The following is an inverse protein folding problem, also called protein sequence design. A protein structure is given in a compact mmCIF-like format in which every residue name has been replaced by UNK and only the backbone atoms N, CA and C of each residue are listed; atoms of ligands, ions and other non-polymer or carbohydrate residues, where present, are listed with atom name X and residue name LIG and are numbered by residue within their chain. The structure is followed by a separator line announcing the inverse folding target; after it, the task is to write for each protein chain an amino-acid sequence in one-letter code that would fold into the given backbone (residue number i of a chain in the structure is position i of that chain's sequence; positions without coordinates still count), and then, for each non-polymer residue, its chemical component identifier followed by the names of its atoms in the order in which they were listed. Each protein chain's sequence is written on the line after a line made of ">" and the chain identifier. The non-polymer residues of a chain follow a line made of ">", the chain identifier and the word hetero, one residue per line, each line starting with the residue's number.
data_IF_099156434199
#
_entry.id   IF_099156434199
#
_cell.length_a   1.000
_cell.length_b   1.000
_cell.length_c   1.000
_cell.angle_alpha   90.00
_cell.angle_beta   90.00
_cell.angle_gamma   90.00
#
_symmetry.space_group_name_H-M   'P 1'
#
loop_
_entity.id
_entity.type
_entity.pdbx_description
1 polymer ?
#
# COMPACT_ATOMS: atom_id res chain seq x y z
N UNK A 1 3.31 26.96 -18.21
CA UNK A 1 4.20 27.10 -16.98
C UNK A 1 5.25 27.44 -17.89
N UNK A 2 6.80 27.39 -16.73
CA UNK A 2 8.33 27.13 -17.57
C UNK A 2 8.34 26.14 -17.09
N UNK A 3 9.38 25.78 -18.01
CA UNK A 3 9.94 24.36 -17.48
C UNK A 3 10.75 24.49 -15.95
N UNK A 4 11.55 26.04 -15.65
CA UNK A 4 11.56 25.12 -14.34
C UNK A 4 10.61 24.69 -13.53
N UNK A 5 9.52 25.48 -13.52
CA UNK A 5 8.16 24.97 -12.65
C UNK A 5 8.09 23.52 -12.70
N UNK A 6 7.74 22.87 -13.73
CA UNK A 6 7.50 21.41 -14.20
C UNK A 6 8.87 20.78 -13.80
N UNK A 7 9.99 21.06 -13.48
CA UNK A 7 11.20 20.50 -13.02
C UNK A 7 11.02 20.34 -11.14
N UNK A 8 10.44 21.43 -10.87
CA UNK A 8 10.33 21.39 -9.41
C UNK A 8 9.04 20.43 -8.97
N UNK A 9 8.21 20.52 -9.95
CA UNK A 9 7.33 19.52 -9.71
C UNK A 9 7.64 18.01 -9.50
N UNK A 10 8.29 17.74 -10.22
CA UNK A 10 9.18 16.50 -10.41
C UNK A 10 10.16 16.30 -8.90
N UNK A 11 10.85 17.31 -9.35
CA UNK A 11 11.45 17.55 -7.76
C UNK A 11 10.56 17.27 -6.30
N UNK A 12 9.39 17.77 -6.30
CA UNK A 12 8.49 17.62 -4.97
C UNK A 12 7.71 16.16 -4.97
N UNK A 13 7.25 15.71 -6.32
CA UNK A 13 7.31 14.50 -6.06
C UNK A 13 8.05 13.43 -5.78
N UNK A 14 9.46 13.43 -6.80
CA UNK A 14 10.39 12.73 -5.83
C UNK A 14 10.98 12.56 -4.51
N UNK A 15 10.40 13.50 -3.73
CA UNK A 15 10.36 14.15 -2.43
C UNK A 15 9.65 13.13 -1.32
N UNK A 16 8.08 13.58 -2.02
CA UNK A 16 6.61 12.53 -1.60
C UNK A 16 7.18 10.90 -1.60
N UNK A 17 7.53 10.57 -2.41
CA UNK A 17 8.07 9.15 -2.91
C UNK A 17 9.18 8.16 -2.01
N UNK A 18 9.87 9.73 -1.73
CA UNK A 18 11.07 8.96 -0.90
C UNK A 18 10.13 9.23 1.15
N UNK A 19 9.44 10.21 1.19
CA UNK A 19 9.11 10.30 2.32
C UNK A 19 8.36 8.91 2.83
N UNK A 20 7.48 8.98 1.56
CA UNK A 20 6.09 7.76 1.53
C UNK A 20 6.83 6.42 2.25
N UNK A 21 8.40 6.02 1.62
CA UNK A 21 9.20 4.94 1.74
C UNK A 21 9.80 5.17 3.43
N UNK A 22 9.48 6.18 3.87
CA UNK A 22 10.14 6.20 5.22
C UNK A 22 9.32 6.22 6.45
N UNK A 23 7.80 6.51 5.81
CA UNK A 23 6.64 6.29 6.20
C UNK A 23 6.40 5.06 6.61
N UNK A 24 6.03 4.62 5.44
CA UNK A 24 5.93 3.03 5.23
C UNK A 24 6.41 1.96 5.90
N UNK A 25 8.29 2.42 6.07
CA UNK A 25 9.59 1.91 7.01
C UNK A 25 8.98 1.61 8.70
N UNK A 26 7.97 3.24 9.04
CA UNK A 26 7.56 3.63 9.94
C UNK A 26 6.36 2.97 10.33
N UNK A 27 5.48 2.40 9.71
CA UNK A 27 4.13 2.25 9.62
C UNK A 27 3.12 3.18 9.98
N UNK A 28 3.56 4.48 9.83
CA UNK A 28 3.10 5.55 10.19
C UNK A 28 1.53 5.75 9.73
N UNK A 29 0.67 5.16 9.65
CA UNK A 29 -0.44 5.09 8.34
C UNK A 29 -0.60 6.81 8.45
N UNK A 30 -0.76 7.56 9.13
CA UNK A 30 -1.68 8.77 9.33
C UNK A 30 -0.69 9.56 8.24
N UNK A 31 0.61 9.55 8.80
CA UNK A 31 1.80 10.22 7.56
C UNK A 31 1.57 9.93 6.16
N UNK A 32 1.41 8.30 5.77
CA UNK A 32 1.37 7.71 4.60
C UNK A 32 0.26 8.28 3.87
N UNK A 33 -1.15 8.59 4.54
CA UNK A 33 -2.37 8.46 4.07
C UNK A 33 -2.20 10.81 3.38
N UNK A 34 -1.43 11.17 4.32
CA UNK A 34 -1.16 12.77 3.67
C UNK A 34 -0.35 12.78 2.54
N UNK A 35 0.84 11.66 3.02
CA UNK A 35 1.53 11.59 1.84
C UNK A 35 1.11 11.06 -0.16
N UNK A 36 0.14 10.77 0.63
CA UNK A 36 -1.05 10.15 -0.86
C UNK A 36 -1.63 10.65 -1.14
N UNK A 37 -2.45 12.28 -0.53
CA UNK A 37 -3.11 13.14 -0.82
C UNK A 37 -2.24 14.40 -1.73
N UNK A 38 -1.24 14.14 -1.04
CA UNK A 38 -0.40 15.11 -1.84
C UNK A 38 0.07 14.68 -2.71
N UNK A 39 0.54 13.76 -3.17
CA UNK A 39 0.95 13.03 -4.61
C UNK A 39 0.06 13.00 -5.61
N UNK A 40 -1.16 12.57 -4.93
CA UNK A 40 -2.59 12.54 -5.68
C UNK A 40 -2.75 14.35 -6.36
N UNK A 41 -2.40 15.20 -5.59
CA UNK A 41 -2.81 16.83 -5.87
C UNK A 41 -1.37 17.00 -7.12
N UNK A 42 -0.31 16.47 -6.37
CA UNK A 42 0.53 17.07 -7.65
C UNK A 42 0.58 16.09 -9.11
N UNK A 43 0.05 14.78 -8.75
CA UNK A 43 -0.39 13.84 -10.17
C UNK A 43 -1.52 14.74 -10.94
N UNK A 44 -2.04 15.06 -10.28
CA UNK A 44 -3.41 16.26 -10.74
C UNK A 44 -3.12 17.14 -11.64
N UNK A 45 -1.73 18.04 -11.39
CA UNK A 45 -1.41 18.80 -12.16
C UNK A 45 -0.14 19.02 -12.91
N UNK A 46 0.66 17.48 -12.37
CA UNK A 46 1.61 17.33 -13.53
C UNK A 46 0.47 16.42 -14.81
N UNK A 47 -0.13 15.71 -14.32
CA UNK A 47 -0.92 14.99 -15.83
C UNK A 47 -1.74 15.91 -16.85
N UNK A 48 -1.87 17.22 -16.21
CA UNK A 48 -2.14 18.06 -17.35
C UNK A 48 -1.03 18.38 -18.64
N UNK A 49 0.33 17.97 -18.29
CA UNK A 49 1.31 18.50 -19.29
C UNK A 49 1.13 17.17 -20.23
N UNK A 50 1.08 17.65 -21.70
CA UNK A 50 1.25 16.36 -22.38
C UNK A 50 2.65 16.14 -22.95
N UNK A 51 3.63 17.30 -22.93
CA UNK A 51 4.93 17.14 -23.50
C UNK A 51 5.62 17.30 -22.37
N UNK A 52 7.04 16.39 -22.00
CA UNK A 52 7.46 16.64 -20.72
C UNK A 52 9.12 16.81 -21.78
N UNK A 53 9.73 17.61 -21.34
CA UNK A 53 11.38 18.16 -22.38
C UNK A 53 12.31 16.76 -22.01
N UNK A 54 12.99 16.25 -22.78
CA UNK A 54 13.72 15.27 -23.32
C UNK A 54 15.38 15.03 -21.58
N UNK A 55 15.01 16.03 -21.04
CA UNK A 55 16.08 16.26 -20.04
C UNK A 55 15.36 15.80 -18.76
N UNK A 56 14.35 16.17 -18.55
CA UNK A 56 13.69 15.45 -17.67
C UNK A 56 13.11 14.31 -17.29
N UNK A 57 12.96 13.34 -18.42
CA UNK A 57 12.53 12.08 -18.80
C UNK A 57 13.66 11.04 -17.83
N UNK A 58 15.23 11.67 -17.22
CA UNK A 58 15.86 10.45 -16.36
C UNK A 58 14.84 10.95 -15.36
N UNK A 59 14.82 11.88 -14.31
CA UNK A 59 14.08 12.18 -13.25
C UNK A 59 12.67 11.26 -13.26
N UNK A 60 11.84 11.54 -14.44
CA UNK A 60 10.57 11.14 -14.70
C UNK A 60 11.21 9.29 -14.59
N UNK A 61 11.74 8.89 -14.90
CA UNK A 61 12.28 7.40 -15.22
C UNK A 61 12.34 6.99 -13.55
N UNK A 62 12.91 7.42 -12.81
CA UNK A 62 13.85 7.72 -11.76
C UNK A 62 12.82 7.53 -10.65
N UNK A 63 11.45 8.14 -10.69
CA UNK A 63 10.49 8.59 -9.96
C UNK A 63 9.54 6.96 -9.96
N UNK A 64 9.62 6.84 -11.53
CA UNK A 64 8.76 5.22 -11.81
C UNK A 64 9.51 4.25 -11.18
N UNK A 65 10.99 4.22 -11.22
CA UNK A 65 11.20 3.02 -10.59
C UNK A 65 11.17 3.52 -9.01
N UNK A 66 11.12 4.40 -8.10
CA UNK A 66 10.90 4.37 -6.65
C UNK A 66 9.62 3.80 -6.36
N UNK A 67 8.60 4.52 -7.01
CA UNK A 67 7.04 4.02 -6.73
C UNK A 67 6.96 2.88 -7.42
N UNK A 68 7.82 2.32 -8.23
CA UNK A 68 7.51 0.71 -8.13
C UNK A 68 8.07 0.00 -6.78
N UNK A 69 9.48 0.32 -6.18
CA UNK A 69 9.86 -0.01 -5.34
C UNK A 69 8.83 -0.16 -4.00
N UNK A 70 8.47 1.20 -3.84
CA UNK A 70 7.18 1.33 -2.85
C UNK A 70 5.97 0.40 -2.46
N UNK A 71 5.85 0.45 -4.50
CA UNK A 71 4.34 -0.79 -4.52
C UNK A 71 4.86 -2.04 -3.97
N UNK A 72 6.00 -2.46 -4.02
CA UNK A 72 6.86 -4.32 -3.58
C UNK A 72 6.79 -4.13 -2.29
N UNK A 73 7.21 -3.09 -1.60
CA UNK A 73 7.11 -3.21 -0.45
C UNK A 73 5.84 -2.89 0.53
N UNK A 74 4.60 -2.26 0.04
CA UNK A 74 3.15 -2.09 0.14
C UNK A 74 2.62 -3.72 0.17
N UNK A 75 2.93 -4.26 -1.26
CA UNK A 75 2.30 -5.88 -1.27
C UNK A 75 2.92 -6.78 -0.50
N UNK A 76 4.52 -6.62 0.07
CA UNK A 76 5.04 -7.35 0.86
C UNK A 76 4.55 -7.60 2.22
N UNK A 77 4.35 -6.10 2.69
CA UNK A 77 3.62 -5.80 4.14
C UNK A 77 2.50 -6.19 4.39
N UNK A 78 1.51 -5.90 2.80
CA UNK A 78 0.04 -6.73 3.57
C UNK A 78 0.05 -7.88 3.17
N UNK A 79 0.81 -8.83 2.59
CA UNK A 79 1.16 -10.20 2.33
C UNK A 79 1.55 -10.60 3.98
N UNK A 80 2.41 -9.96 4.20
CA UNK A 80 3.43 -10.14 5.80
C UNK A 80 1.93 -9.98 6.84
N UNK A 81 1.18 -8.71 6.36
CA UNK A 81 -0.23 -8.78 7.80
C UNK A 81 -1.07 -9.52 7.78
N UNK A 82 -1.79 -10.24 6.70
CA UNK A 82 -2.08 -11.32 6.08
C UNK A 82 -2.03 -12.57 6.58
N UNK A 83 -0.93 -13.21 6.25
CA UNK A 83 -0.21 -14.30 7.36
C UNK A 83 -0.30 -14.58 8.53
N UNK A 84 0.23 -12.73 8.90
CA UNK A 84 -0.07 -12.77 10.93
C UNK A 84 -1.22 -12.94 11.21
N UNK A 85 -2.29 -12.26 10.56
CA UNK A 85 -3.94 -12.77 10.73
C UNK A 85 -4.40 -14.21 10.62
N UNK A 86 -4.32 -15.18 9.55
CA UNK A 86 -4.04 -16.65 9.11
C UNK A 86 -3.62 -17.16 10.41
N UNK A 87 -2.48 -16.80 10.48
CA UNK A 87 -1.91 -16.85 12.18
C UNK A 87 -2.58 -17.11 13.80
N UNK A 88 -2.72 -15.79 13.61
CA UNK A 88 -3.57 -15.88 14.76
C UNK A 88 -5.39 -16.44 14.94
N UNK A 89 -6.37 -16.38 13.42
CA UNK A 89 -7.43 -16.88 13.40
C UNK A 89 -7.23 -18.57 13.52
N UNK A 90 -5.93 -18.87 13.38
CA UNK A 90 -5.80 -20.79 13.35
C UNK A 90 -5.70 -21.09 15.25
N UNK A 91 -5.34 -20.00 15.73
CA UNK A 91 -5.39 -20.19 17.10
C UNK A 91 -6.35 -19.72 17.92
N UNK A 92 -7.69 -18.91 17.28
CA UNK A 92 -8.92 -18.50 17.86
C UNK A 92 -9.72 -19.24 18.04
N UNK A 93 -9.67 -20.76 16.83
CA UNK A 93 -10.88 -21.65 17.02
C UNK A 93 -10.44 -22.30 17.98
N UNK A 94 -11.61 -22.33 18.77
CA UNK A 94 -11.54 -23.35 19.95
C UNK A 94 -11.49 -24.85 19.52
N UNK A 95 -10.63 -25.47 19.73
CA UNK A 95 -11.10 -26.76 19.36
C UNK A 95 -11.59 -27.62 19.87
N UNK A 96 -12.49 -28.00 19.59
CA UNK A 96 -14.31 -28.66 19.92
C UNK A 96 -13.93 -29.72 20.09
N UNK A 97 -13.79 -31.21 20.64
CA UNK A 97 -13.22 -32.32 21.13
C UNK A 97 -14.92 -32.99 20.76
N UNK A 98 -14.74 -33.24 19.77
CA UNK A 98 -16.07 -34.24 19.22
C UNK A 98 -16.37 -35.60 20.76
N UNK A 99 -17.59 -35.72 20.80
CA UNK A 99 -17.69 -37.11 21.81
C UNK A 99 -17.16 -38.70 21.81
N UNK A 100 -16.16 -38.79 20.51
CA UNK A 100 -15.15 -39.36 20.31
C UNK A 100 -13.29 -39.53 20.48
N UNK A 101 -13.73 -37.90 21.13
CA UNK A 101 -12.11 -37.27 21.37
C UNK A 101 -11.10 -37.34 19.56
N UNK A 102 -12.00 -37.16 18.93
CA UNK A 102 -11.38 -36.40 17.55
C UNK A 102 -11.67 -34.60 17.29
N UNK A 103 -10.58 -33.92 16.94
CA UNK A 103 -10.54 -32.95 17.37
C UNK A 103 -10.96 -32.57 15.76
N UNK A 104 -12.16 -31.79 15.12
CA UNK A 104 -12.63 -30.72 14.37
C UNK A 104 -12.06 -29.45 14.37
N UNK A 105 -11.46 -28.70 13.57
CA UNK A 105 -10.77 -27.38 13.55
C UNK A 105 -11.89 -26.41 12.29
N UNK A 106 -13.10 -25.95 12.68
CA UNK A 106 -13.78 -25.07 12.34
C UNK A 106 -13.52 -24.08 11.56
N UNK A 107 -13.45 -24.14 10.73
CA UNK A 107 -12.56 -23.01 9.58
C UNK A 107 -13.82 -22.21 9.20
N UNK A 108 -14.38 -21.27 10.36
CA UNK A 108 -15.05 -20.00 10.12
C UNK A 108 -14.78 -19.06 8.97
N UNK A 109 -14.46 -19.66 7.74
CA UNK A 109 -14.40 -18.92 6.59
C UNK A 109 -16.19 -18.52 6.03
N UNK A 110 -16.78 -17.34 6.36
CA UNK A 110 -17.32 -16.81 5.09
C UNK A 110 -18.74 -17.04 5.25
N UNK A 111 -19.42 -17.31 6.54
CA UNK A 111 -20.87 -17.42 6.23
C UNK A 111 -21.65 -17.41 7.66
N UNK A 112 -21.43 -16.05 8.40
CA UNK A 112 -21.97 -15.00 9.54
C UNK A 112 -23.61 -14.79 9.30
N UNK A 113 -24.25 -15.03 8.19
CA UNK A 113 -25.79 -14.31 7.80
C UNK A 113 -26.16 -15.38 6.72
N UNK A 114 -26.50 -16.53 7.36
CA UNK A 114 -27.77 -17.30 7.05
C UNK A 114 -28.78 -17.77 8.35
N UNK A 115 -28.60 -17.14 9.26
CA UNK A 115 -29.93 -17.44 9.73
C UNK A 115 -31.27 -17.19 9.33
N UNK A 116 -32.07 -17.88 9.21
CA UNK A 116 -34.01 -17.63 8.85
C UNK A 116 -34.52 -17.92 10.17
N UNK A 117 -34.87 -16.36 10.25
CA UNK A 117 -36.02 -17.11 11.94
C UNK A 117 -37.45 -17.80 11.23
#
# INVERSE_FOLDING_TARGET
>A
MTREAVRNLLQQLRSIILSEREHAKALDIMAMATDMQEKEALLQVIGKFDNLHPDDRPLAREIQQENLRNAYLFKATLNWIQDTMEFFGRKSVPTTYGQHGTTTNNCVNGRLLSGRV
#
